data_IF_062655157383
#
_entry.id   IF_062655157383
#
_cell.length_a   1.000
_cell.length_b   1.000
_cell.length_c   1.000
_cell.angle_alpha   90.00
_cell.angle_beta   90.00
_cell.angle_gamma   90.00
#
_symmetry.space_group_name_H-M   'P 1'
#
loop_
_entity.id
_entity.type
_entity.pdbx_description
1 polymer ?
#
# COMPACT_ATOMS: atom_id res chain seq x y z
N UNK A 1 -17.87 -3.03 -12.43
CA UNK A 1 -17.57 -1.81 -12.81
C UNK A 1 -16.50 -1.45 -11.37
N UNK A 2 -15.54 -1.94 -11.70
CA UNK A 2 -14.26 -2.20 -10.20
C UNK A 2 -13.36 -1.40 -10.51
N UNK A 3 -12.28 -0.72 -11.16
CA UNK A 3 -10.81 -0.32 -11.04
C UNK A 3 -11.16 1.42 -10.93
N UNK A 4 -11.96 1.88 -11.84
CA UNK A 4 -12.51 3.07 -12.06
C UNK A 4 -12.47 3.59 -10.46
N UNK A 5 -13.41 3.34 -10.18
CA UNK A 5 -14.16 3.55 -8.47
C UNK A 5 -12.64 3.55 -7.69
N UNK A 6 -12.08 2.18 -7.71
CA UNK A 6 -11.15 2.24 -6.64
C UNK A 6 -10.08 3.43 -7.38
N UNK A 7 -9.84 3.32 -7.82
CA UNK A 7 -8.65 4.59 -8.38
C UNK A 7 -9.13 5.94 -7.86
N UNK A 8 -10.41 6.52 -8.09
CA UNK A 8 -11.31 7.69 -7.74
C UNK A 8 -11.50 7.61 -6.01
N UNK A 9 -11.64 6.46 -5.36
CA UNK A 9 -11.31 6.74 -3.96
C UNK A 9 -9.86 6.49 -3.38
N UNK A 10 -8.61 6.38 -4.37
CA UNK A 10 -7.58 6.22 -3.86
C UNK A 10 -6.97 7.72 -4.04
N UNK A 11 -7.43 8.47 -5.32
CA UNK A 11 -6.82 9.47 -5.69
C UNK A 11 -8.04 10.63 -4.34
N UNK A 12 -8.91 10.43 -4.08
CA UNK A 12 -9.59 11.39 -2.91
C UNK A 12 -8.81 10.72 -1.75
N UNK A 13 -8.68 9.96 -1.56
CA UNK A 13 -7.81 9.52 0.00
C UNK A 13 -6.42 10.46 0.02
N UNK A 14 -6.02 10.11 -1.45
CA UNK A 14 -4.69 10.99 -1.14
C UNK A 14 -4.87 12.42 -0.86
N UNK A 15 -5.47 12.90 -1.57
CA UNK A 15 -5.84 14.18 -1.48
C UNK A 15 -6.42 14.93 -0.01
N UNK A 16 -6.77 13.37 0.99
CA UNK A 16 -7.29 13.98 2.09
C UNK A 16 -6.38 13.99 3.05
N UNK A 17 -5.04 12.88 2.65
CA UNK A 17 -3.84 12.41 3.79
C UNK A 17 -2.50 13.50 3.41
N UNK A 18 -2.80 14.09 2.23
CA UNK A 18 -1.55 15.05 1.57
C UNK A 18 -2.12 16.56 2.34
N UNK A 19 -1.48 16.33 3.52
CA UNK A 19 -1.64 17.46 4.43
C UNK A 19 -1.75 17.05 6.00
N UNK A 20 -1.84 16.27 6.45
CA UNK A 20 -2.17 15.55 7.76
C UNK A 20 -1.12 15.16 7.78
N UNK A 21 -0.61 15.46 9.12
CA UNK A 21 0.72 14.98 10.10
C UNK A 21 0.94 13.23 10.07
N UNK A 22 1.55 12.71 9.87
CA UNK A 22 1.99 10.94 9.72
C UNK A 22 1.75 9.84 10.71
N UNK A 23 0.59 8.96 11.01
CA UNK A 23 0.87 7.86 11.88
C UNK A 23 0.03 6.95 10.99
N UNK A 24 0.24 5.64 10.61
CA UNK A 24 -0.08 4.86 9.82
C UNK A 24 -1.31 4.59 9.68
N UNK A 25 -2.16 4.83 9.54
CA UNK A 25 -3.33 5.09 9.54
C UNK A 25 -3.93 3.57 8.83
N UNK A 26 -4.03 2.36 9.08
CA UNK A 26 -4.79 1.56 8.54
C UNK A 26 -6.30 2.37 8.04
N UNK A 27 -7.08 2.73 6.96
CA UNK A 27 -8.51 2.74 6.68
C UNK A 27 -9.11 1.92 6.06
N UNK A 28 -10.23 1.23 6.07
CA UNK A 28 -10.99 0.35 5.64
C UNK A 28 -11.67 0.88 4.96
N UNK A 29 -12.11 0.75 3.53
CA UNK A 29 -12.85 1.16 2.65
C UNK A 29 -13.63 -0.25 1.86
N UNK A 30 -14.97 -0.78 2.44
CA UNK A 30 -15.77 -1.45 2.00
C UNK A 30 -16.60 -1.24 0.59
N UNK A 31 -15.96 -2.84 -0.27
CA UNK A 31 -16.61 -3.23 -1.54
C UNK A 31 -17.52 -4.02 -1.84
N UNK A 32 -18.16 -4.30 -1.20
CA UNK A 32 -18.89 -5.37 -1.45
C UNK A 32 -18.49 -6.38 -0.23
N UNK A 33 -17.68 -7.98 -1.19
CA UNK A 33 -17.02 -9.08 -0.37
C UNK A 33 -15.85 -8.50 -0.20
N UNK A 34 -14.98 -7.50 -0.39
CA UNK A 34 -13.64 -6.97 -0.83
C UNK A 34 -13.50 -5.99 0.59
N UNK A 35 -12.46 -5.85 1.48
CA UNK A 35 -11.57 -4.62 2.08
C UNK A 35 -10.39 -4.10 1.61
N UNK A 36 -10.47 -3.04 1.28
CA UNK A 36 -9.59 -2.23 0.75
C UNK A 36 -8.35 -1.84 2.28
N UNK A 37 -7.22 -1.95 1.87
CA UNK A 37 -6.52 -1.70 3.01
C UNK A 37 -5.67 -0.38 2.68
N UNK A 38 -5.56 0.58 3.54
CA UNK A 38 -4.32 1.47 2.92
C UNK A 38 -3.63 1.56 4.16
N UNK A 39 -1.98 1.85 3.92
CA UNK A 39 -1.06 2.35 5.04
C UNK A 39 -0.67 3.54 4.58
N UNK A 40 -0.49 4.82 4.66
CA UNK A 40 0.07 5.66 4.27
C UNK A 40 1.21 5.52 5.52
N UNK A 41 2.65 5.49 5.02
CA UNK A 41 3.96 5.81 5.61
C UNK A 41 4.83 6.71 4.71
N UNK A 42 5.68 7.93 5.44
CA UNK A 42 6.01 8.56 4.64
C UNK A 42 5.63 9.58 3.46
N UNK A 43 6.03 9.24 1.89
CA UNK A 43 5.85 9.63 0.97
C UNK A 43 4.81 8.80 0.25
N UNK A 44 4.75 7.64 0.46
CA UNK A 44 4.38 6.40 0.01
C UNK A 44 2.88 5.70 0.53
N UNK A 45 2.07 5.45 -0.41
CA UNK A 45 0.60 5.18 -0.14
C UNK A 45 0.74 3.69 -0.54
N UNK A 46 0.71 2.56 0.45
CA UNK A 46 0.44 1.09 0.30
C UNK A 46 -0.94 0.96 0.26
N UNK A 47 -1.84 0.23 -0.63
CA UNK A 47 -2.86 -0.07 -0.72
C UNK A 47 -2.94 -1.50 -1.21
N UNK A 48 -4.10 -2.26 -0.11
CA UNK A 48 -4.06 -4.01 -0.71
C UNK A 48 -5.71 -4.12 -0.69
N UNK A 49 -6.31 -5.32 -0.96
CA UNK A 49 -7.05 -5.37 -1.56
C UNK A 49 -7.24 -7.10 -0.78
N UNK A 50 -8.57 -7.11 0.13
CA UNK A 50 -7.97 -7.91 1.33
C UNK A 50 -9.55 -8.64 0.97
N UNK A 51 -9.71 -10.31 1.28
CA UNK A 51 -11.40 -10.54 1.19
C UNK A 51 -11.61 -11.41 2.69
N UNK A 52 -10.42 -11.58 3.01
CA UNK A 52 -10.81 -12.07 4.71
C UNK A 52 -9.46 -11.82 5.70
N UNK A 53 -9.75 -10.58 6.40
CA UNK A 53 -8.77 -10.24 7.35
C UNK A 53 -8.48 -11.19 8.48
N UNK A 54 -6.91 -11.14 8.60
CA UNK A 54 -6.46 -11.95 9.58
C UNK A 54 -5.59 -11.10 9.97
N UNK A 55 -5.43 -11.24 11.94
CA UNK A 55 -3.95 -10.71 12.01
C UNK A 55 -2.61 -10.86 11.62
N UNK A 56 -2.31 -12.10 11.10
CA UNK A 56 -1.09 -12.56 10.29
C UNK A 56 -0.96 -11.75 8.71
N UNK A 57 -2.53 -11.29 8.40
CA UNK A 57 -2.36 -10.67 6.75
C UNK A 57 -1.97 -9.20 7.51
N UNK A 58 -2.53 -8.64 8.62
CA UNK A 58 -2.51 -7.25 8.78
C UNK A 58 -0.88 -7.26 9.17
N UNK A 59 -0.50 -7.95 9.81
CA UNK A 59 1.18 -8.14 10.26
C UNK A 59 1.92 -8.36 8.87
N UNK A 60 1.59 -8.84 7.86
CA UNK A 60 2.68 -8.87 6.62
C UNK A 60 2.73 -7.62 5.92
N UNK A 61 1.35 -7.29 6.14
CA UNK A 61 1.15 -5.48 5.09
C UNK A 61 1.70 -4.74 5.67
N UNK A 62 1.99 -4.70 7.09
CA UNK A 62 2.84 -3.51 7.13
C UNK A 62 4.22 -3.92 7.45
N UNK A 63 4.80 -5.45 7.37
CA UNK A 63 6.09 -5.80 7.15
C UNK A 63 6.51 -5.70 5.70
N UNK A 64 5.84 -5.88 4.48
CA UNK A 64 5.86 -5.28 3.25
C UNK A 64 5.91 -4.28 3.22
N UNK A 65 4.75 -3.01 3.57
CA UNK A 65 5.54 -1.55 3.75
C UNK A 65 6.68 -1.24 4.19
N UNK A 66 7.11 -1.98 5.26
CA UNK A 66 8.39 -1.45 6.16
C UNK A 66 10.11 -1.70 5.24
N UNK A 67 9.85 -2.70 4.48
CA UNK A 67 10.44 -3.28 3.38
C UNK A 67 11.23 -2.30 2.16
N UNK A 68 9.94 -2.57 1.81
CA UNK A 68 9.75 -1.51 0.16
C UNK A 68 10.46 0.14 0.61
N UNK A 69 10.05 0.32 1.42
CA UNK A 69 10.41 1.18 2.21
C UNK A 69 12.49 1.56 2.47
N UNK A 70 12.45 0.17 3.01
CA UNK A 70 13.89 0.47 3.02
C UNK A 70 14.64 0.35 2.21
N UNK A 71 13.97 -0.32 1.54
CA UNK A 71 15.09 -1.39 0.30
C UNK A 71 15.13 -0.01 -0.91
N UNK A 72 13.84 0.83 -0.91
CA UNK A 72 14.02 1.69 -1.75
C UNK A 72 14.58 2.94 -1.40
N UNK A 73 14.37 3.38 -0.17
CA UNK A 73 14.31 4.64 0.82
C UNK A 73 15.34 5.56 -0.10
N UNK A 74 16.92 5.57 -1.00
CA UNK A 74 17.05 6.16 -1.97
C UNK A 74 16.94 6.65 -2.72
N UNK A 75 16.25 5.82 -3.50
CA UNK A 75 15.34 5.77 -4.68
C UNK A 75 14.42 6.79 -4.76
N UNK A 76 13.73 6.97 -3.52
CA UNK A 76 12.55 7.60 -3.78
C UNK A 76 12.63 8.70 -3.18
N UNK A 77 13.66 9.52 -2.53
CA UNK A 77 14.23 10.63 -2.06
C UNK A 77 14.18 11.34 -3.41
N UNK A 78 14.77 11.17 -4.75
CA UNK A 78 14.78 11.11 -5.68
C UNK A 78 14.31 11.08 -7.36
N UNK A 79 13.00 9.80 -6.95
CA UNK A 79 11.71 9.52 -7.77
C UNK A 79 11.59 10.96 -8.68
N UNK A 80 12.21 10.47 -10.24
CA UNK A 80 11.40 11.28 -11.04
C UNK A 80 10.31 10.53 -11.83
N UNK A 81 9.48 9.39 -11.18
CA UNK A 81 8.56 8.90 -12.37
C UNK A 81 8.25 7.35 -12.27
N UNK A 82 9.81 6.75 -13.21
CA UNK A 82 10.19 5.46 -13.24
C UNK A 82 10.01 4.47 -12.18
N UNK A 83 9.05 3.60 -12.49
CA UNK A 83 8.70 2.95 -11.43
C UNK A 83 9.84 1.16 -11.92
N UNK A 84 10.08 1.17 -13.07
CA UNK A 84 10.77 -0.01 -13.30
C UNK A 84 11.87 -0.45 -12.31
N UNK A 85 12.68 0.02 -11.23
CA UNK A 85 13.32 -0.57 -10.13
C UNK A 85 12.68 -1.48 -8.87
N UNK A 86 11.09 -0.46 -8.80
CA UNK A 86 10.38 -1.80 -8.34
C UNK A 86 9.96 -3.17 -8.44
N UNK A 87 9.87 -3.68 -9.75
CA UNK A 87 9.48 -4.23 -10.59
C UNK A 87 9.87 -5.96 -9.54
N UNK A 88 11.63 -5.21 -8.69
CA UNK A 88 12.61 -6.70 -8.18
C UNK A 88 11.90 -7.22 -6.72
N UNK A 89 10.58 -6.28 -6.38
CA UNK A 89 10.11 -6.39 -5.32
C UNK A 89 9.36 -7.64 -5.09
N UNK A 90 8.15 -7.39 -6.01
CA UNK A 90 7.62 -9.16 -6.14
C UNK A 90 8.07 -10.17 -5.68
N UNK A 91 9.40 -10.39 -5.72
CA UNK A 91 10.24 -11.58 -5.00
C UNK A 91 9.63 -11.20 -3.71
N UNK A 92 10.21 -10.34 -3.26
CA UNK A 92 9.96 -9.99 -1.34
C UNK A 92 8.29 -10.30 -0.79
N UNK A 93 7.52 -9.69 -1.79
CA UNK A 93 6.32 -10.14 -2.11
C UNK A 93 5.65 -11.21 -1.42
N UNK A 94 5.94 -12.20 -2.71
CA UNK A 94 5.84 -13.28 -3.04
C UNK A 94 6.14 -14.26 -1.65
N UNK A 95 7.76 -13.69 -0.84
CA UNK A 95 7.47 -14.39 0.46
C UNK A 95 6.79 -14.76 1.77
N UNK A 96 5.81 -13.65 1.38
CA UNK A 96 4.69 -13.76 2.71
C UNK A 96 3.67 -14.11 2.20
N UNK A 97 3.28 -14.49 1.02
CA UNK A 97 1.79 -15.77 0.54
C UNK A 97 2.22 -16.97 -0.30
N UNK A 98 3.72 -17.55 -0.17
CA UNK A 98 4.58 -18.88 0.15
C UNK A 98 3.27 -19.71 0.81
N UNK A 99 2.08 -20.65 0.49
CA UNK A 99 1.25 -20.98 1.02
C UNK A 99 1.86 -22.28 0.93
#
# INVERSE_FOLDING_TARGET
VHIGGFISALLSFSNTIIGEETGAKLKEINFGNQQFYVISKSTVIFAFLVENMNSLLQRYMYLIADEFLYEFRDYLKVFNGDVTPFTSFEENINQYFII
#
